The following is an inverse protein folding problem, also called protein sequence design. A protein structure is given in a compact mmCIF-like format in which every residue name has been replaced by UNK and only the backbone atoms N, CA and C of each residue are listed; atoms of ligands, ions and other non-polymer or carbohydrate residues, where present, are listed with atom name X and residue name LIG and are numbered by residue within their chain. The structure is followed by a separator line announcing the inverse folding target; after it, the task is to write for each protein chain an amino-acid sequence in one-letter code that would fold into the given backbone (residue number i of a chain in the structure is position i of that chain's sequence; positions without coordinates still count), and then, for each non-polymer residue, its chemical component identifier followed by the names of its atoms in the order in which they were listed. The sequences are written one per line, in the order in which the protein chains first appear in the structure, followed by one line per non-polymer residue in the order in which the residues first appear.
data_IF_067037260199
#
_entry.id   IF_067037260199
#
_cell.length_a   1.000
_cell.length_b   1.000
_cell.length_c   1.000
_cell.angle_alpha   90.00
_cell.angle_beta   90.00
_cell.angle_gamma   90.00
#
_symmetry.space_group_name_H-M   'P 1'
#
loop_
_entity.id
_entity.type
_entity.pdbx_description
1 polymer ?
#
# COMPACT_ATOMS: atom_id res chain seq x y z
N UNK A 1 23.51 -3.05 15.90
CA UNK A 1 22.35 -2.59 16.53
C UNK A 1 20.92 -3.01 16.89
N UNK A 2 20.37 -3.21 18.08
CA UNK A 2 19.27 -4.13 18.14
C UNK A 2 18.45 -3.42 19.13
N UNK A 3 16.91 -2.73 18.79
CA UNK A 3 15.90 -2.40 19.47
C UNK A 3 14.45 -2.93 19.66
N UNK A 4 14.48 -4.02 20.77
CA UNK A 4 13.62 -4.42 21.21
C UNK A 4 13.05 -3.66 22.22
N UNK A 5 11.48 -4.22 22.60
CA UNK A 5 10.94 -4.00 23.83
C UNK A 5 10.47 -4.95 24.81
N UNK A 6 11.09 -5.85 24.36
CA UNK A 6 11.00 -7.30 24.87
C UNK A 6 12.14 -7.82 25.43
N UNK A 7 13.04 -8.13 26.27
CA UNK A 7 14.79 -8.49 26.20
C UNK A 7 14.66 -9.52 25.81
N UNK A 8 14.05 -10.71 25.00
CA UNK A 8 14.34 -11.67 24.31
C UNK A 8 15.81 -11.11 23.70
N UNK A 9 15.93 -10.44 22.91
CA UNK A 9 17.31 -10.57 22.11
C UNK A 9 18.24 -10.38 22.68
N UNK A 10 18.56 -9.12 24.43
CA UNK A 10 19.74 -9.43 24.66
C UNK A 10 19.58 -11.08 25.24
N UNK A 11 18.42 -11.70 26.12
CA UNK A 11 18.80 -12.99 26.37
C UNK A 11 19.09 -13.84 25.25
N UNK A 12 19.14 -14.15 24.01
CA UNK A 12 19.20 -14.73 23.19
C UNK A 12 20.87 -14.84 22.56
N UNK A 13 21.50 -13.69 22.88
CA UNK A 13 22.51 -12.80 23.01
C UNK A 13 23.41 -13.21 23.49
N UNK A 14 23.24 -13.02 24.95
CA UNK A 14 23.98 -13.30 26.25
C UNK A 14 24.16 -14.55 26.58
N UNK A 15 23.36 -15.74 26.27
CA UNK A 15 22.93 -16.83 27.04
C UNK A 15 23.97 -17.99 26.03
N UNK A 16 24.09 -17.81 24.82
CA UNK A 16 24.76 -18.66 23.70
C UNK A 16 26.29 -18.26 23.44
N UNK A 17 27.11 -19.21 22.94
CA UNK A 17 28.33 -19.01 22.75
C UNK A 17 28.66 -18.72 21.36
N UNK A 18 27.58 -18.81 20.72
CA UNK A 18 27.21 -18.36 19.59
C UNK A 18 26.55 -17.44 19.00
N UNK A 19 26.60 -16.06 18.39
CA UNK A 19 25.67 -15.74 17.89
C UNK A 19 25.59 -15.00 16.59
N UNK A 20 24.97 -15.88 15.78
CA UNK A 20 24.61 -15.49 14.72
C UNK A 20 23.47 -14.81 14.00
N UNK A 21 23.92 -12.99 13.41
CA UNK A 21 23.23 -11.95 13.34
C UNK A 21 22.64 -11.68 11.54
N UNK A 22 21.66 -12.14 11.15
CA UNK A 22 20.87 -12.17 9.52
C UNK A 22 20.57 -10.83 9.43
N UNK A 23 21.21 -9.65 8.99
CA UNK A 23 20.08 -9.01 8.19
C UNK A 23 20.34 -8.03 7.06
N UNK A 24 19.42 -7.34 6.68
CA UNK A 24 19.69 -7.55 4.73
C UNK A 24 20.57 -6.48 4.63
N UNK A 25 21.02 -6.12 3.58
CA UNK A 25 21.83 -5.20 2.84
C UNK A 25 21.18 -3.70 3.47
N UNK A 26 20.02 -3.70 2.81
CA UNK A 26 19.23 -2.03 3.63
C UNK A 26 19.39 -1.81 4.69
N UNK A 27 19.83 -2.55 5.85
CA UNK A 27 19.95 -2.13 7.43
C UNK A 27 21.18 -1.43 7.91
N UNK A 28 21.69 -1.62 6.44
CA UNK A 28 23.48 -0.66 7.07
C UNK A 28 23.03 1.11 7.19
N UNK A 29 23.57 1.28 7.76
CA UNK A 29 23.31 3.21 8.11
C UNK A 29 24.93 3.43 8.35
N UNK A 30 25.27 5.09 7.71
CA UNK A 30 26.54 5.17 7.40
C UNK A 30 27.32 5.28 8.81
N UNK A 31 27.16 6.17 9.51
CA UNK A 31 27.49 6.05 11.28
C UNK A 31 26.40 6.59 12.38
N UNK A 32 27.03 6.35 13.51
CA UNK A 32 26.78 6.41 14.94
C UNK A 32 25.49 7.53 14.65
N UNK A 33 26.02 9.09 14.72
CA UNK A 33 25.20 10.10 14.50
C UNK A 33 23.56 9.93 13.39
N UNK A 34 23.91 9.26 12.34
CA UNK A 34 22.96 8.44 11.87
C UNK A 34 22.02 7.87 12.24
N UNK A 35 22.68 6.72 13.08
CA UNK A 35 22.10 5.57 13.97
C UNK A 35 21.37 6.27 15.10
N UNK A 36 21.77 7.34 15.51
CA UNK A 36 20.76 8.17 16.55
C UNK A 36 19.29 8.75 16.55
N UNK A 37 20.03 9.17 15.00
CA UNK A 37 18.40 9.62 13.99
C UNK A 37 17.31 8.77 14.16
N UNK A 38 17.58 7.22 13.19
CA UNK A 38 16.93 6.37 12.95
C UNK A 38 16.41 5.80 14.52
N UNK A 39 16.89 5.68 15.07
CA UNK A 39 16.31 4.95 16.52
C UNK A 39 15.53 5.85 17.36
N UNK A 40 15.71 7.28 17.29
CA UNK A 40 14.72 8.36 17.74
C UNK A 40 13.65 8.07 16.92
N UNK A 41 13.39 8.33 15.89
CA UNK A 41 12.40 7.56 14.61
C UNK A 41 11.44 6.65 14.32
N UNK A 42 12.32 5.73 14.89
CA UNK A 42 11.75 3.98 15.04
C UNK A 42 10.92 4.05 16.14
N UNK A 43 11.36 4.77 17.20
CA UNK A 43 10.47 4.86 18.79
C UNK A 43 9.60 5.35 18.61
N UNK A 44 9.55 6.78 18.17
CA UNK A 44 8.26 7.70 17.84
C UNK A 44 7.36 6.87 17.26
N UNK A 45 7.62 6.40 16.05
CA UNK A 45 7.01 5.80 15.08
C UNK A 45 6.02 4.27 15.12
N UNK A 46 7.26 3.63 16.28
CA UNK A 46 6.62 2.17 16.90
C UNK A 46 5.95 2.14 17.60
N UNK A 47 6.32 2.78 18.65
CA UNK A 47 5.64 2.59 20.18
C UNK A 47 5.16 4.19 21.02
N UNK A 48 5.86 4.98 20.47
CA UNK A 48 5.68 6.32 20.68
C UNK A 48 6.69 6.86 21.78
N UNK A 49 7.21 5.96 22.13
CA UNK A 49 8.30 5.89 23.22
C UNK A 49 9.70 7.33 23.05
N UNK A 50 10.21 7.54 23.86
CA UNK A 50 11.56 8.65 23.70
C UNK A 50 12.64 7.61 22.98
N UNK A 51 12.95 6.40 23.40
CA UNK A 51 13.61 5.13 23.01
C UNK A 51 13.08 3.78 23.39
N UNK A 52 13.29 2.87 23.07
CA UNK A 52 13.33 1.60 23.11
C UNK A 52 13.88 1.18 24.71
N UNK A 53 12.78 -0.23 25.19
CA UNK A 53 13.16 -0.27 26.71
C UNK A 53 14.70 -1.13 26.37
N UNK A 54 15.30 -1.73 25.36
CA UNK A 54 16.12 -1.78 25.35
C UNK A 54 17.01 -1.72 23.65
N UNK A 55 17.91 -1.34 24.00
CA UNK A 55 18.91 -1.03 22.45
C UNK A 55 20.46 -0.91 23.11
N UNK A 56 20.63 -2.64 22.15
CA UNK A 56 21.95 -3.27 22.50
C UNK A 56 22.90 -2.85 21.23
N UNK A 57 23.85 -2.68 21.37
CA UNK A 57 25.10 -2.52 20.50
C UNK A 57 26.05 -3.30 20.70
N UNK A 58 25.77 -4.50 19.87
CA UNK A 58 26.45 -5.58 19.75
C UNK A 58 28.08 -5.38 18.59
N UNK A 59 29.03 -5.13 19.44
CA UNK A 59 30.20 -4.88 18.59
C UNK A 59 30.97 -5.94 18.22
N UNK A 60 31.58 -6.91 18.95
CA UNK A 60 32.45 -8.15 18.76
C UNK A 60 31.52 -9.45 19.49
N UNK A 61 32.01 -9.93 19.46
CA UNK A 61 31.58 -11.66 20.46
C UNK A 61 31.81 -11.09 21.84
N UNK A 62 31.54 -11.82 22.84
CA UNK A 62 32.00 -11.92 24.16
C UNK A 62 33.58 -13.19 24.57
N UNK A 63 33.81 -12.59 25.25
CA UNK A 63 35.47 -13.49 25.63
C UNK A 63 34.52 -14.83 25.59
N UNK A 64 35.37 -15.72 25.18
CA UNK A 64 35.10 -17.19 24.87
C UNK A 64 34.27 -17.56 23.95
N UNK A 65 33.58 -16.95 23.31
CA UNK A 65 32.23 -16.88 22.43
C UNK A 65 32.56 -16.53 20.84
N UNK A 66 31.53 -16.53 20.28
CA UNK A 66 31.87 -16.42 18.71
C UNK A 66 30.51 -15.17 18.00
N UNK A 67 30.79 -14.84 17.17
CA UNK A 67 30.04 -13.86 16.49
C UNK A 67 30.15 -13.70 15.19
N UNK A 68 29.28 -14.15 14.07
CA UNK A 68 29.09 -14.12 12.65
C UNK A 68 27.97 -12.92 12.26
N UNK A 69 28.33 -11.96 11.65
CA UNK A 69 27.30 -11.27 11.06
C UNK A 69 27.04 -11.04 9.02
N UNK A 70 25.73 -12.32 8.57
CA UNK A 70 25.27 -12.02 7.49
C UNK A 70 24.75 -11.09 6.58
N UNK A 71 24.98 -10.75 5.94
CA UNK A 71 24.09 -9.74 4.73
C UNK A 71 23.92 -10.21 4.27
N UNK A 72 22.45 -10.06 3.74
CA UNK A 72 21.88 -10.82 3.08
C UNK A 72 21.39 -9.82 1.95
N UNK A 73 21.86 -10.37 0.80
CA UNK A 73 21.24 -9.36 -0.42
C UNK A 73 19.75 -10.12 -0.73
N UNK A 74 19.65 -11.14 -1.07
CA UNK A 74 18.33 -11.81 -1.32
C UNK A 74 17.22 -11.25 -2.51
N UNK A 75 17.54 -10.43 -3.51
CA UNK A 75 16.61 -9.76 -4.58
C UNK A 75 17.12 -8.33 -4.02
N UNK A 76 17.41 -7.63 -2.89
CA UNK A 76 17.26 -6.45 -2.60
C UNK A 76 18.44 -5.60 -3.85
N UNK A 77 19.81 -5.76 -4.21
CA UNK A 77 20.44 -5.55 -5.29
C UNK A 77 19.64 -5.25 -6.30
N UNK A 78 19.06 -5.78 -7.04
CA UNK A 78 17.43 -6.01 -7.53
C UNK A 78 16.34 -5.22 -7.36
N UNK A 79 16.04 -4.66 -6.24
CA UNK A 79 15.43 -3.74 -6.45
C UNK A 79 15.99 -2.18 -5.73
N UNK A 80 17.44 -2.19 -5.56
CA UNK A 80 18.14 -1.30 -5.73
C UNK A 80 18.27 -0.50 -6.77
N UNK A 81 18.24 -1.18 -8.18
CA UNK A 81 18.49 -1.46 -9.61
C UNK A 81 16.91 -0.85 -10.06
N UNK A 82 16.14 -0.84 -9.20
CA UNK A 82 14.68 -0.48 -9.75
C UNK A 82 14.48 0.64 -9.18
N UNK A 83 14.36 1.49 -10.62
CA UNK A 83 14.11 3.29 -10.31
C UNK A 83 12.83 3.70 -10.00
N UNK A 84 11.83 2.69 -9.75
CA UNK A 84 10.13 3.08 -9.44
C UNK A 84 10.18 2.51 -7.95
N UNK A 85 10.78 1.67 -7.98
CA UNK A 85 10.91 0.93 -6.39
C UNK A 85 12.08 0.81 -5.41
N UNK A 86 12.98 1.21 -5.82
CA UNK A 86 13.88 1.21 -4.44
C UNK A 86 14.26 2.08 -3.72
N UNK A 87 13.24 2.72 -3.43
CA UNK A 87 12.81 3.42 -2.17
C UNK A 87 12.15 2.88 -1.16
N UNK A 88 11.52 1.57 -1.33
CA UNK A 88 10.87 0.44 -0.67
C UNK A 88 12.31 0.15 0.46
N UNK A 89 13.55 -0.02 0.16
CA UNK A 89 14.42 -0.28 0.90
C UNK A 89 15.24 0.46 1.91
N UNK A 90 14.31 1.75 2.19
CA UNK A 90 14.47 2.81 3.16
C UNK A 90 13.64 2.28 3.88
N UNK A 91 12.90 1.50 4.40
CA UNK A 91 11.66 1.26 4.81
C UNK A 91 12.90 0.82 5.90
N UNK A 92 12.54 1.34 7.28
CA UNK A 92 13.06 1.03 8.58
C UNK A 92 12.39 0.44 9.25
N UNK A 93 11.34 -0.33 9.05
CA UNK A 93 10.20 -1.23 9.93
C UNK A 93 9.76 -0.82 11.50
N UNK A 94 9.40 0.34 11.07
CA UNK A 94 8.38 1.43 12.02
C UNK A 94 7.12 1.51 12.31
N UNK A 95 6.21 0.62 11.77
CA UNK A 95 5.18 0.97 11.11
C UNK A 95 3.82 1.78 10.78
N UNK A 96 4.67 2.65 11.29
CA UNK A 96 4.06 4.06 10.81
C UNK A 96 3.25 4.55 9.84
N UNK A 97 3.37 3.92 8.24
CA UNK A 97 2.49 3.46 7.15
C UNK A 97 1.17 2.43 7.79
N UNK A 98 1.33 1.38 8.40
CA UNK A 98 0.46 0.80 9.16
C UNK A 98 -0.54 1.74 10.06
N UNK A 99 -0.36 2.39 10.96
CA UNK A 99 -1.09 3.29 12.19
C UNK A 99 -1.87 4.14 11.44
N UNK A 100 -1.72 4.28 10.28
CA UNK A 100 -2.59 5.32 9.71
C UNK A 100 -3.18 4.83 8.58
N UNK A 101 -3.20 3.73 8.10
CA UNK A 101 -3.61 3.02 7.38
C UNK A 101 -5.03 2.66 7.04
N UNK A 102 -5.91 3.43 6.73
CA UNK A 102 -7.55 3.35 7.17
C UNK A 102 -7.76 1.93 6.68
N UNK A 103 -7.39 0.92 5.99
CA UNK A 103 -7.45 -0.23 5.56
C UNK A 103 -7.24 -1.09 6.19
N UNK A 104 -5.71 -1.04 6.63
CA UNK A 104 -5.25 -2.18 7.70
C UNK A 104 -5.67 -1.81 9.01
N UNK A 105 -6.19 -0.07 9.26
CA UNK A 105 -6.72 -0.29 10.69
C UNK A 105 -8.52 -0.98 10.88
N UNK A 106 -8.75 -1.28 9.69
CA UNK A 106 -10.31 -1.89 10.00
C UNK A 106 -9.97 -3.41 9.55
N UNK A 107 -9.29 -4.07 8.54
CA UNK A 107 -9.69 -5.34 8.28
C UNK A 107 -8.23 -5.94 8.79
N UNK A 108 -7.25 -5.27 9.89
CA UNK A 108 -6.25 -5.62 10.10
C UNK A 108 -4.89 -5.93 9.19
N UNK A 109 -4.13 -7.62 9.36
CA UNK A 109 -2.97 -7.90 8.74
C UNK A 109 -3.88 -9.36 7.64
N UNK A 110 -4.76 -9.67 8.10
CA UNK A 110 -5.35 -11.20 7.68
C UNK A 110 -5.97 -10.63 6.01
N UNK A 111 -6.61 -9.61 5.38
CA UNK A 111 -7.04 -9.26 4.18
C UNK A 111 -5.91 -8.65 3.37
N UNK A 112 -4.40 -9.15 3.44
CA UNK A 112 -3.43 -8.71 2.76
C UNK A 112 -2.44 -10.20 2.40
N UNK A 113 -2.84 -11.09 1.15
CA UNK A 113 -1.82 -11.94 0.66
C UNK A 113 -0.56 -12.32 0.93
N UNK A 114 0.14 -11.13 1.30
CA UNK A 114 2.01 -10.98 1.51
C UNK A 114 1.91 -11.38 3.00
N UNK A 115 2.87 -12.27 3.59
CA UNK A 115 3.03 -12.76 4.97
C UNK A 115 3.27 -10.81 5.88
N UNK A 116 4.00 -10.00 5.26
CA UNK A 116 3.84 -8.73 5.88
C UNK A 116 2.29 -8.04 5.64
N UNK A 117 1.81 -7.58 6.40
CA UNK A 117 0.92 -6.59 5.98
C UNK A 117 0.90 -5.19 5.42
N UNK A 118 -0.18 -4.59 5.35
CA UNK A 118 -0.08 -2.99 5.12
C UNK A 118 0.42 -2.04 3.84
N UNK A 119 0.93 -0.88 3.95
CA UNK A 119 0.88 -0.25 2.26
C UNK A 119 2.70 -0.93 1.94
N UNK A 120 3.59 -1.21 3.10
CA UNK A 120 4.96 -1.60 2.96
C UNK A 120 4.91 -2.99 2.40
N UNK A 121 4.03 -3.94 2.97
CA UNK A 121 3.80 -5.23 2.70
C UNK A 121 3.17 -5.80 1.09
N UNK A 122 2.29 -4.70 0.77
CA UNK A 122 1.54 -4.61 -0.53
C UNK A 122 3.45 -4.28 -1.73
N UNK A 123 4.17 -3.58 -1.28
CA UNK A 123 5.29 -3.19 -2.22
C UNK A 123 6.07 -4.57 -2.05
N UNK A 124 6.54 -4.95 -1.19
CA UNK A 124 7.73 -6.08 -0.54
C UNK A 124 7.02 -7.45 -1.53
N UNK A 125 5.60 -7.44 -1.29
CA UNK A 125 5.21 -8.77 -2.38
C UNK A 125 5.26 -8.43 -3.58
N UNK A 126 4.53 -6.95 -4.04
CA UNK A 126 4.75 -6.87 -5.52
C UNK A 126 6.19 -7.11 -6.40
N UNK A 127 7.35 -6.67 -5.56
CA UNK A 127 8.44 -6.70 -5.88
C UNK A 127 8.78 -8.31 -5.15
N UNK A 128 8.59 -9.19 -4.64
CA UNK A 128 8.92 -10.84 -4.80
C UNK A 128 8.54 -11.06 -5.71
N UNK A 129 7.20 -10.96 -5.76
CA UNK A 129 6.14 -11.77 -7.26
C UNK A 129 5.06 -10.99 -7.39
N UNK A 130 5.16 -10.66 -8.50
CA UNK A 130 4.04 -9.31 -9.18
C UNK A 130 2.75 -10.07 -9.60
N UNK A 131 3.07 -11.09 -10.06
CA UNK A 131 2.03 -11.71 -10.57
C UNK A 131 1.01 -12.77 -9.46
N UNK A 132 1.59 -13.12 -8.07
CA UNK A 132 1.09 -13.64 -7.64
C UNK A 132 0.54 -12.55 -6.15
N UNK A 133 1.15 -11.65 -6.38
CA UNK A 133 0.38 -10.67 -5.09
C UNK A 133 -0.22 -9.36 -5.45
N UNK A 134 -0.17 -9.19 -6.93
CA UNK A 134 -1.00 -8.28 -7.72
C UNK A 134 -2.43 -8.00 -7.00
N UNK A 135 -3.10 -8.56 -6.33
CA UNK A 135 -4.50 -8.79 -5.88
C UNK A 135 -4.66 -7.66 -4.90
N UNK A 136 -3.36 -7.42 -3.95
CA UNK A 136 -3.35 -6.45 -2.62
C UNK A 136 -3.32 -5.31 -3.21
N UNK A 137 -2.94 -4.48 -4.25
CA UNK A 137 -2.95 -3.45 -4.51
C UNK A 137 -4.01 -2.69 -5.01
N UNK A 138 -5.06 -3.56 -4.97
CA UNK A 138 -6.78 -3.16 -4.88
C UNK A 138 -7.24 -2.64 -3.85
N UNK A 139 -6.19 -3.11 -2.47
CA UNK A 139 -6.74 -3.33 -1.08
C UNK A 139 -6.47 -1.42 -0.82
N UNK A 140 -5.69 -0.43 -1.38
CA UNK A 140 -5.16 0.48 -1.11
C UNK A 140 -6.29 1.37 -1.28
N UNK A 141 -6.91 2.25 -0.73
CA UNK A 141 -7.49 3.59 -1.04
C UNK A 141 -6.82 4.81 -1.82
N UNK A 142 -5.19 4.97 -1.89
CA UNK A 142 -4.75 5.77 -2.51
C UNK A 142 -4.88 7.07 -1.59
N UNK A 143 -5.12 7.17 0.01
CA UNK A 143 -5.11 8.21 0.11
C UNK A 143 -3.93 9.06 0.77
N UNK A 144 -2.76 8.33 0.01
CA UNK A 144 -1.05 8.71 0.30
C UNK A 144 -0.74 9.21 2.11
N UNK A 145 -1.84 9.07 2.95
CA UNK A 145 -1.27 8.87 3.86
C UNK A 145 -0.24 8.76 5.03
N UNK A 146 0.05 7.22 4.48
CA UNK A 146 1.36 6.67 4.49
C UNK A 146 2.37 7.36 4.27
N UNK A 147 2.85 8.04 3.07
CA UNK A 147 3.32 8.83 2.48
C UNK A 147 3.90 10.12 3.27
N UNK A 148 2.69 10.80 4.09
CA UNK A 148 2.91 11.92 4.52
C UNK A 148 3.97 11.98 5.90
N UNK A 149 3.40 10.53 6.25
CA UNK A 149 3.93 10.24 7.91
C UNK A 149 5.47 9.57 7.61
N UNK A 150 5.63 8.61 6.82
CA UNK A 150 7.08 7.83 6.65
C UNK A 150 8.03 8.98 7.18
N UNK A 151 8.94 8.26 8.13
CA UNK A 151 10.11 9.40 8.71
C UNK A 151 11.01 8.58 7.86
N UNK A 152 11.44 7.76 6.82
CA UNK A 152 12.65 7.31 6.29
C UNK A 152 12.09 7.28 4.41
N UNK A 153 10.89 8.63 4.14
CA UNK A 153 10.78 8.25 2.79
C UNK A 153 10.29 7.71 1.83
N UNK A 154 9.72 6.64 2.38
CA UNK A 154 9.37 5.59 1.28
C UNK A 154 8.74 5.69 0.31
N UNK A 155 7.17 6.23 0.49
CA UNK A 155 6.22 6.42 -0.52
C UNK A 155 5.79 5.70 -0.78
N UNK A 156 5.29 4.57 0.06
CA UNK A 156 4.48 2.93 -0.35
C UNK A 156 3.03 3.50 -0.39
N UNK A 157 2.14 4.64 -0.60
CA UNK A 157 0.93 4.96 -1.37
C UNK A 157 1.46 5.14 -3.03
N UNK A 158 2.56 6.00 -3.17
CA UNK A 158 3.03 6.60 -4.20
C UNK A 158 3.33 5.01 -5.55
N UNK A 159 4.39 4.76 -4.54
CA UNK A 159 4.76 3.04 -5.52
C UNK A 159 3.67 2.54 -5.65
N UNK A 160 3.13 2.09 -4.27
CA UNK A 160 1.29 1.74 -4.98
C UNK A 160 1.09 1.64 -6.29
N UNK A 161 0.85 3.38 -6.33
CA UNK A 161 0.39 3.70 -7.93
C UNK A 161 0.95 3.20 -8.77
N UNK A 162 1.99 3.40 -9.07
CA UNK A 162 2.82 3.27 -9.70
C UNK A 162 2.90 1.82 -10.20
N UNK A 163 2.67 0.78 -9.11
CA UNK A 163 2.13 -1.19 -9.45
C UNK A 163 0.92 -1.27 -10.08
N UNK A 164 0.30 -0.42 -9.85
CA UNK A 164 -1.52 -0.44 -10.54
C UNK A 164 -1.44 0.29 -12.16
N UNK A 165 -0.30 0.89 -12.18
CA UNK A 165 0.31 1.62 -13.18
C UNK A 165 0.64 0.59 -14.37
N UNK A 166 1.38 -0.32 -13.95
CA UNK A 166 2.33 -1.44 -14.40
C UNK A 166 1.56 -3.07 -14.43
N UNK A 167 -0.36 -3.08 -14.00
CA UNK A 167 -1.04 -3.86 -14.34
C UNK A 167 -1.12 -4.59 -15.78
N UNK A 168 -1.30 -3.69 -15.99
CA UNK A 168 -1.36 -4.23 -17.74
C UNK A 168 -0.10 -4.84 -18.12
N UNK A 169 1.39 -4.53 -17.94
CA UNK A 169 1.98 -4.74 -18.45
C UNK A 169 2.46 -6.48 -17.81
N UNK A 170 1.95 -6.33 -16.75
CA UNK A 170 1.71 -7.91 -16.04
C UNK A 170 0.84 -8.48 -16.49
N UNK A 171 -0.12 -8.33 -17.60
CA UNK A 171 -1.36 -9.11 -17.71
C UNK A 171 -2.11 -9.24 -16.51
N UNK A 172 -2.13 -8.52 -15.64
CA UNK A 172 -3.35 -8.67 -14.34
C UNK A 172 -4.20 -7.35 -14.11
N UNK A 173 -4.47 -6.59 -15.19
CA UNK A 173 -5.34 -5.64 -15.57
C UNK A 173 -6.36 -6.40 -15.80
N UNK A 174 -8.00 -5.58 -15.55
CA UNK A 174 -9.02 -6.35 -16.02
C UNK A 174 -9.76 -5.81 -17.09
N UNK A 175 -10.14 -6.55 -18.22
CA UNK A 175 -9.97 -5.95 -19.54
C UNK A 175 -11.40 -5.00 -19.43
N UNK A 176 -12.15 -5.84 -18.95
CA UNK A 176 -13.62 -5.35 -18.60
C UNK A 176 -14.05 -3.67 -18.04
N UNK A 177 -13.28 -3.19 -17.03
CA UNK A 177 -12.83 -2.37 -16.07
C UNK A 177 -12.45 -0.94 -17.07
N UNK A 178 -11.10 -2.09 -17.93
CA UNK A 178 -10.12 -1.15 -18.94
C UNK A 178 -11.27 -0.62 -20.03
N UNK A 179 -11.84 -1.29 -20.63
CA UNK A 179 -13.07 -1.14 -21.68
C UNK A 179 -13.99 0.10 -21.35
N UNK A 180 -14.46 -0.25 -19.89
CA UNK A 180 -15.60 0.80 -19.41
C UNK A 180 -14.75 2.19 -19.17
N UNK A 181 -13.57 2.75 -18.37
CA UNK A 181 -13.15 3.00 -18.21
C UNK A 181 -12.62 4.02 -19.66
N UNK A 182 -12.61 3.22 -20.48
CA UNK A 182 -11.82 3.99 -21.70
C UNK A 182 -13.14 4.61 -22.53
N UNK A 183 -14.41 4.26 -22.00
CA UNK A 183 -15.77 4.18 -23.04
C UNK A 183 -16.23 5.59 -21.63
N UNK A 184 -16.05 5.76 -20.64
CA UNK A 184 -16.51 6.91 -19.80
C UNK A 184 -15.01 8.01 -20.04
N UNK A 185 -14.20 7.60 -20.36
CA UNK A 185 -13.41 8.73 -20.84
C UNK A 185 -14.06 9.38 -22.02
N UNK A 186 -14.04 8.41 -23.32
CA UNK A 186 -14.88 8.99 -25.07
C UNK A 186 -16.14 9.82 -24.41
N UNK A 187 -17.00 9.56 -23.50
CA UNK A 187 -18.24 10.08 -23.09
C UNK A 187 -18.21 11.36 -22.37
N UNK A 188 -17.04 11.60 -21.12
CA UNK A 188 -16.64 12.39 -20.87
C UNK A 188 -15.61 13.92 -21.47
N UNK A 189 -15.18 13.43 -22.05
CA UNK A 189 -14.26 14.49 -23.16
C UNK A 189 -15.25 15.12 -24.15
N UNK A 190 -16.37 14.40 -24.36
CA UNK A 190 -17.32 15.36 -25.03
C UNK A 190 -18.67 15.54 -24.78
N UNK A 191 -18.75 17.16 -24.78
CA UNK A 191 -19.92 17.83 -23.63
C UNK A 191 -20.74 17.21 -24.21
N UNK A 192 -21.45 17.38 -26.17
CA UNK A 192 -22.65 17.01 -26.47
C UNK A 192 -23.06 15.43 -26.52
N UNK A 193 -22.14 14.62 -25.97
CA UNK A 193 -23.03 12.97 -26.02
C UNK A 193 -23.10 13.09 -24.60
N UNK A 194 -21.91 13.45 -23.84
CA UNK A 194 -22.63 13.78 -21.91
C UNK A 194 -24.24 14.49 -21.78
N UNK A 195 -23.91 15.53 -22.65
CA UNK A 195 -25.76 16.29 -22.33
C UNK A 195 -26.46 15.52 -23.15
N UNK A 196 -26.38 15.20 -24.34
CA UNK A 196 -27.66 13.96 -24.62
C UNK A 196 -27.52 13.30 -24.20
N UNK A 197 -26.64 12.01 -23.55
CA UNK A 197 -26.69 10.95 -22.76
C UNK A 197 -27.51 11.49 -21.30
N UNK A 198 -27.52 12.77 -20.67
CA UNK A 198 -28.36 12.94 -19.76
C UNK A 198 -29.50 13.34 -19.84
N UNK A 199 -30.06 13.76 -21.02
CA UNK A 199 -31.14 14.16 -21.54
C UNK A 199 -31.98 12.39 -21.83
N UNK A 200 -31.47 11.72 -22.09
CA UNK A 200 -31.96 10.25 -22.02
C UNK A 200 -31.63 9.35 -20.54
N UNK A 201 -30.78 9.65 -19.74
CA UNK A 201 -31.00 8.92 -19.00
C UNK A 201 -32.65 8.80 -18.17
N UNK A 202 -33.13 9.05 -18.08
CA UNK A 202 -34.65 9.08 -17.64
C UNK A 202 -35.22 7.81 -18.21
N UNK A 203 -34.97 7.26 -19.36
CA UNK A 203 -35.04 6.07 -19.88
C UNK A 203 -34.69 4.92 -19.24
N UNK A 204 -33.65 4.86 -18.88
CA UNK A 204 -33.04 3.37 -17.91
C UNK A 204 -33.75 3.63 -16.58
N UNK A 205 -34.86 4.44 -16.32
CA UNK A 205 -36.07 3.88 -15.21
C UNK A 205 -36.78 2.85 -15.86
N UNK A 206 -36.97 2.82 -17.38
CA UNK A 206 -37.75 1.35 -17.85
C UNK A 206 -37.33 0.10 -18.29
N UNK A 207 -35.90 0.23 -17.76
CA UNK A 207 -35.26 -0.84 -17.86
C UNK A 207 -35.43 -1.84 -16.54
N UNK A 208 -36.09 -3.24 -17.02
CA UNK A 208 -36.41 -4.00 -15.73
C UNK A 208 -35.24 -4.37 -14.83
N UNK A 209 -35.42 -4.40 -13.44
CA UNK A 209 -34.11 -4.69 -12.62
C UNK A 209 -33.58 -6.24 -13.09
N UNK A 210 -34.22 -7.06 -13.98
CA UNK A 210 -33.18 -8.30 -14.42
C UNK A 210 -32.59 -8.30 -15.07
N UNK A 211 -32.39 -6.81 -15.84
CA UNK A 211 -31.53 -6.46 -16.74
C UNK A 211 -30.42 -5.70 -16.46
N UNK A 212 -30.49 -5.53 -14.85
CA UNK A 212 -29.40 -4.28 -14.27
C UNK A 212 -28.42 -5.28 -13.40
N UNK A 213 -28.98 -6.64 -12.64
CA UNK A 213 -28.63 -7.04 -11.74
C UNK A 213 -28.05 -8.38 -12.10
N UNK A 214 -27.52 -8.36 -13.48
CA UNK A 214 -26.66 -9.79 -13.78
C UNK A 214 -25.04 -9.91 -12.79
N UNK A 215 -25.31 -10.70 -12.25
CA UNK A 215 -24.22 -11.17 -11.03
C UNK A 215 -23.01 -11.29 -11.45
N UNK A 216 -22.43 -11.55 -12.74
CA UNK A 216 -20.95 -11.83 -13.55
C UNK A 216 -20.48 -10.59 -14.17
N UNK A 217 -21.45 -9.16 -13.95
CA UNK A 217 -20.64 -8.36 -15.04
C UNK A 217 -21.21 -6.92 -14.16
N UNK A 218 -21.86 -7.10 -13.27
CA UNK A 218 -22.83 -6.13 -12.08
C UNK A 218 -22.38 -6.46 -10.79
N UNK A 219 -21.22 -6.91 -10.46
CA UNK A 219 -21.36 -7.30 -8.88
C UNK A 219 -21.78 -6.34 -8.13
N UNK A 220 -21.43 -4.77 -8.22
CA UNK A 220 -22.29 -3.81 -7.33
C UNK A 220 -23.46 -3.84 -7.18
N UNK A 221 -24.11 -4.32 -8.69
CA UNK A 221 -25.76 -4.42 -8.72
C UNK A 221 -26.45 -5.31 -7.44
N UNK A 222 -25.33 -6.04 -6.80
CA UNK A 222 -26.02 -7.44 -5.97
C UNK A 222 -25.98 -6.52 -4.48
N UNK A 223 -27.10 -6.43 -4.61
CA UNK A 223 -27.31 -6.07 -2.86
C UNK A 223 -28.16 -4.06 -2.90
N UNK A 224 -27.71 -3.76 -4.15
CA UNK A 224 -28.13 -2.10 -4.31
C UNK A 224 -29.50 -2.34 -5.39
N UNK A 225 -30.43 -1.22 -5.21
CA UNK A 225 -31.70 -0.77 -6.14
C UNK A 225 -30.99 0.03 -6.92
N UNK A 226 -31.49 -0.23 -8.20
CA UNK A 226 -31.28 0.77 -9.47
C UNK A 226 -31.46 2.25 -9.07
N UNK A 227 -30.35 3.17 -9.00
CA UNK A 227 -30.87 4.41 -8.59
C UNK A 227 -32.00 4.64 -10.01
N UNK A 228 -32.78 5.79 -9.31
CA UNK A 228 -34.16 6.44 -9.90
C UNK A 228 -33.77 7.33 -10.74
N UNK A 229 -33.25 8.15 -12.15
CA UNK A 229 -33.01 9.17 -12.60
C UNK A 229 -34.14 9.57 -12.51
N UNK A 230 -33.48 11.03 -12.20
CA UNK A 230 -34.66 12.24 -12.29
C UNK A 230 -34.87 12.70 -13.77
N UNK A 231 -36.48 13.36 -14.33
CA UNK A 231 -37.11 13.49 -15.37
C UNK A 231 -36.40 14.45 -16.12
N UNK A 232 -35.65 15.26 -15.35
CA UNK A 232 -34.61 16.69 -16.07
C UNK A 232 -33.59 16.46 -15.04
N UNK A 233 -32.13 16.76 -16.10
CA UNK A 233 -31.03 16.29 -15.65
C UNK A 233 -30.76 18.24 -14.79
N UNK A 234 -29.78 18.28 -14.37
CA UNK A 234 -29.03 19.44 -13.64
C UNK A 234 -28.94 20.20 -14.75
N UNK A 235 -28.55 20.30 -15.79
CA UNK A 235 -28.21 21.32 -17.03
C UNK A 235 -29.34 21.81 -17.25
N UNK A 236 -30.46 21.48 -17.45
CA UNK A 236 -31.94 21.65 -18.16
C UNK A 236 -32.28 22.30 -16.98
N UNK A 237 -32.18 21.81 -15.51
CA UNK A 237 -33.08 22.73 -14.47
C UNK A 237 -32.36 23.96 -14.38
N UNK A 238 -30.68 24.14 -14.38
CA UNK A 238 -29.76 25.44 -14.21
C UNK A 238 -30.32 26.43 -15.75
N UNK A 239 -30.77 26.02 -17.11
CA UNK A 239 -30.97 26.76 -18.31
C UNK A 239 -32.35 27.02 -17.93
N UNK A 240 -33.49 26.53 -17.23
CA UNK A 240 -34.42 26.80 -16.88
C UNK A 240 -34.51 28.01 -15.74
N UNK A 241 -33.81 28.10 -14.84
CA UNK A 241 -33.50 29.15 -13.73
C UNK A 241 -34.35 28.74 -12.61
N UNK A 242 -34.17 27.23 -12.87
CA UNK A 242 -35.19 26.38 -11.25
C UNK A 242 -33.92 26.16 -10.17
N UNK A 243 -32.62 26.50 -10.55
CA UNK A 243 -31.77 25.95 -9.48
C UNK A 243 -30.99 27.40 -9.52
N UNK A 244 -30.80 27.83 -8.32
CA UNK A 244 -29.58 29.29 -7.93
C UNK A 244 -28.37 28.71 -7.75
#
# INVERSE_FOLDING_TARGET
VVCTNEGNADMTTSMPKLHIVAMGIEKLVPDYKSLAVFQRLLCRCGTGQPTTAFTSHFRQARPGAEMHVVLVDNGRSDILADKDHWQTLKCMRCGACMNTCPVYRRSGGYSYTYFIPGPIGVNLGMLKNPQKYSDNVSACTLCLSCDNVCPSKVGPGSQIYVWRQSLEKLGKADPVKKAMSNGMKYLFDRPALYTTALKFAPLVNLVPECCTHFSNWNAWGIGHAMPEFAKKSFHQLWKEGKVK
#
